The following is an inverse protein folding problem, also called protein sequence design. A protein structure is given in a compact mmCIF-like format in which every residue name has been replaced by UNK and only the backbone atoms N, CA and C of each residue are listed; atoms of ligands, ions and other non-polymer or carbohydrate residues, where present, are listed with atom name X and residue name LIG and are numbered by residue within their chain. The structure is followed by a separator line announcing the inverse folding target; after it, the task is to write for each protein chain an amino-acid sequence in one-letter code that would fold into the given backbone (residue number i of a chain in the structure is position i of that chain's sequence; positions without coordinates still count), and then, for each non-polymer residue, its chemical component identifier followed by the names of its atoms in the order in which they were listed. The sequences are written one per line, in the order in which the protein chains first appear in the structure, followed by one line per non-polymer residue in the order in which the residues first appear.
data_IF_524546025095
#
_entry.id   IF_524546025095
#
_cell.length_a   1.000
_cell.length_b   1.000
_cell.length_c   1.000
_cell.angle_alpha   90.00
_cell.angle_beta   90.00
_cell.angle_gamma   90.00
#
_symmetry.space_group_name_H-M   'P 1'
#
loop_
_entity.id
_entity.type
_entity.pdbx_description
1 polymer ?
#
# COMPACT_ATOMS: atom_id res chain seq x y z
N UNK A 1 23.94 56.33 -12.78
CA UNK A 1 23.76 55.31 -11.75
C UNK A 1 22.70 54.23 -11.15
N UNK A 2 22.48 53.21 -11.68
CA UNK A 2 21.13 52.70 -11.15
C UNK A 2 21.34 51.29 -11.10
N UNK A 3 21.09 51.08 -9.85
CA UNK A 3 21.18 49.95 -8.72
C UNK A 3 20.27 48.55 -9.48
N UNK A 4 20.81 47.57 -9.78
CA UNK A 4 20.03 46.66 -10.12
C UNK A 4 19.61 45.70 -8.92
N UNK A 5 18.48 45.78 -7.93
CA UNK A 5 17.91 44.84 -7.22
C UNK A 5 17.98 43.25 -7.60
N UNK A 6 19.25 42.49 -6.81
CA UNK A 6 18.86 41.48 -7.26
C UNK A 6 17.81 40.43 -6.26
N UNK A 7 17.39 40.00 -6.71
CA UNK A 7 16.03 39.25 -5.79
C UNK A 7 17.17 37.74 -5.38
N UNK A 8 16.34 37.90 -4.16
CA UNK A 8 17.05 36.55 -3.66
C UNK A 8 16.86 35.37 -4.35
N UNK A 9 17.54 34.35 -4.01
CA UNK A 9 17.14 33.00 -4.69
C UNK A 9 16.37 32.20 -4.38
N UNK A 10 15.20 31.77 -5.26
CA UNK A 10 13.53 30.95 -4.82
C UNK A 10 14.85 29.51 -3.57
N UNK A 11 14.59 29.32 -2.64
CA UNK A 11 14.84 28.34 -2.26
C UNK A 11 13.81 26.89 -2.42
N UNK A 12 14.51 25.47 -2.38
CA UNK A 12 14.62 24.59 -3.43
C UNK A 12 13.05 23.89 -2.78
N UNK A 13 12.48 24.06 -3.13
CA UNK A 13 10.51 23.01 -3.32
C UNK A 13 10.85 22.07 -2.38
N UNK A 14 10.48 21.66 -1.20
CA UNK A 14 10.06 20.38 -0.68
C UNK A 14 9.43 19.14 -1.68
N UNK A 15 9.91 19.07 -2.74
CA UNK A 15 9.86 17.90 -4.36
C UNK A 15 9.17 16.55 -3.50
N UNK A 16 8.01 16.06 -3.55
CA UNK A 16 7.61 14.88 -3.65
C UNK A 16 8.30 13.55 -2.52
N UNK A 17 9.75 13.55 -2.40
CA UNK A 17 10.37 13.06 -1.63
C UNK A 17 9.85 12.86 -0.65
N UNK A 18 9.69 13.83 0.44
CA UNK A 18 9.31 14.08 1.82
C UNK A 18 8.02 12.77 2.02
N UNK A 19 6.97 12.49 1.25
CA UNK A 19 5.82 11.70 1.48
C UNK A 19 6.02 10.16 0.99
N UNK A 20 7.23 10.22 0.10
CA UNK A 20 7.98 8.78 -0.10
C UNK A 20 8.23 8.47 0.76
N UNK A 21 8.92 8.68 1.70
CA UNK A 21 9.53 8.27 3.07
C UNK A 21 8.77 8.09 3.78
N UNK A 22 6.90 8.78 4.01
CA UNK A 22 6.04 7.87 4.80
C UNK A 22 5.29 6.84 4.05
N UNK A 23 5.57 6.58 2.60
CA UNK A 23 5.05 5.07 2.47
C UNK A 23 5.80 4.33 2.68
N UNK A 24 7.13 4.18 2.42
CA UNK A 24 8.24 3.38 2.52
C UNK A 24 7.99 3.11 4.25
N UNK A 25 7.95 3.61 4.76
CA UNK A 25 7.61 3.47 6.58
C UNK A 25 6.36 2.93 6.69
N UNK A 26 5.65 3.03 6.04
CA UNK A 26 4.13 2.45 5.75
C UNK A 26 4.05 0.91 5.32
N UNK A 27 4.81 0.77 4.62
CA UNK A 27 5.21 -0.47 4.10
C UNK A 27 6.19 -1.41 4.83
N UNK A 28 7.20 -0.75 5.62
CA UNK A 28 7.78 -1.70 6.30
C UNK A 28 7.09 -1.73 7.99
N UNK A 29 6.58 -0.80 8.19
CA UNK A 29 5.69 -1.13 9.66
C UNK A 29 4.75 -2.17 9.33
N UNK A 30 4.28 -2.20 7.90
CA UNK A 30 2.80 -3.39 7.89
C UNK A 30 3.48 -4.43 7.64
N UNK A 31 4.97 -4.85 6.92
CA UNK A 31 5.93 -6.00 6.62
C UNK A 31 6.15 -6.76 8.50
N UNK A 32 6.24 -5.91 9.76
CA UNK A 32 6.43 -6.33 10.94
C UNK A 32 4.96 -6.08 11.71
N UNK A 33 4.17 -5.70 11.02
CA UNK A 33 3.05 -5.55 12.25
C UNK A 33 2.16 -6.91 12.68
N UNK A 34 2.49 -7.37 13.91
CA UNK A 34 1.78 -8.26 14.36
C UNK A 34 0.50 -8.60 14.32
N UNK A 35 -0.17 -9.84 13.62
CA UNK A 35 -1.16 -10.28 12.87
C UNK A 35 -1.38 -11.74 13.72
N UNK A 36 -2.87 -12.05 13.99
CA UNK A 36 -3.37 -13.58 13.95
C UNK A 36 -3.52 -13.91 12.52
N UNK A 37 -3.36 -15.09 12.40
CA UNK A 37 -3.18 -16.62 11.43
C UNK A 37 -4.46 -15.70 10.17
N UNK A 38 -5.30 -15.21 10.97
CA UNK A 38 -6.62 -15.36 9.76
C UNK A 38 -6.40 -13.97 9.15
N UNK A 39 -6.24 -12.35 10.00
CA UNK A 39 -5.95 -11.62 9.41
C UNK A 39 -4.26 -11.07 8.65
N UNK A 40 -3.65 -12.00 9.18
CA UNK A 40 -2.60 -12.10 8.00
C UNK A 40 -2.14 -12.65 6.58
N UNK A 41 -3.31 -14.06 6.50
CA UNK A 41 -3.90 -14.86 5.26
C UNK A 41 -4.79 -13.37 4.31
N UNK A 42 -5.31 -12.52 5.08
CA UNK A 42 -6.58 -11.32 4.41
C UNK A 42 -5.10 -10.42 4.12
N UNK A 43 -3.86 -10.01 4.74
CA UNK A 43 -3.26 -9.55 4.55
C UNK A 43 -2.05 -9.50 3.08
N UNK A 44 -1.59 -10.83 2.97
CA UNK A 44 -0.87 -11.33 2.07
C UNK A 44 -2.14 -10.95 0.81
N UNK A 45 -3.13 -12.43 0.99
CA UNK A 45 -4.20 -11.55 -0.28
C UNK A 45 -4.49 -10.84 -0.92
N UNK A 46 -4.36 -9.17 0.01
CA UNK A 46 -4.63 -8.32 -0.27
C UNK A 46 -3.65 -7.38 -1.06
N UNK A 47 -2.59 -7.61 -0.89
CA UNK A 47 -1.10 -7.24 -1.40
C UNK A 47 -0.72 -7.44 -2.62
N UNK A 48 -1.46 -9.45 -2.78
CA UNK A 48 -1.23 -9.59 -3.76
C UNK A 48 -2.55 -9.05 -5.11
N UNK A 49 -3.62 -8.97 -4.63
CA UNK A 49 -4.71 -8.45 -5.11
C UNK A 49 -4.79 -7.31 -5.93
N UNK A 50 -4.12 -5.91 -5.01
CA UNK A 50 -3.74 -4.78 -5.23
C UNK A 50 -2.52 -4.44 -6.17
N UNK A 51 -1.48 -5.18 -6.16
CA UNK A 51 -0.04 -4.92 -6.90
C UNK A 51 -0.07 -5.98 -8.08
N UNK A 52 0.20 -4.79 -9.28
CA UNK A 52 -0.25 -5.73 -10.95
C UNK A 52 1.25 -6.61 -10.80
N UNK A 53 0.36 -7.51 -11.72
CA UNK A 53 0.69 -8.84 -12.11
C UNK A 53 1.11 -8.92 -13.42
N UNK A 54 1.75 -10.36 -13.73
CA UNK A 54 1.40 -10.09 -15.06
C UNK A 54 1.87 -11.66 -15.36
N UNK A 55 1.05 -12.51 -16.51
CA UNK A 55 1.31 -13.68 -16.88
C UNK A 55 2.10 -14.09 -17.89
N UNK A 56 2.79 -14.73 -17.84
CA UNK A 56 3.86 -15.46 -18.88
C UNK A 56 3.28 -16.64 -19.03
N UNK A 57 2.97 -17.04 -19.73
CA UNK A 57 2.26 -18.86 -20.12
C UNK A 57 1.28 -18.67 -18.74
N UNK A 58 2.04 -19.99 -18.11
CA UNK A 58 1.49 -20.52 -17.19
C UNK A 58 1.76 -20.08 -15.49
N UNK A 59 2.87 -19.25 -15.72
CA UNK A 59 3.55 -18.23 -14.57
C UNK A 59 2.95 -17.24 -14.27
N UNK A 60 2.85 -16.50 -13.05
CA UNK A 60 2.71 -15.44 -12.76
C UNK A 60 3.92 -14.69 -12.30
N UNK A 61 4.34 -13.44 -12.51
CA UNK A 61 4.96 -12.83 -12.19
C UNK A 61 4.80 -11.91 -11.70
N UNK A 62 5.29 -11.46 -10.30
CA UNK A 62 4.79 -9.65 -9.85
C UNK A 62 5.61 -9.01 -9.20
N UNK A 63 5.41 -7.89 -9.83
CA UNK A 63 6.89 -6.86 -9.51
C UNK A 63 6.24 -6.31 -8.18
N UNK A 64 7.26 -5.88 -7.02
CA UNK A 64 6.74 -4.97 -6.01
C UNK A 64 7.77 -3.94 -6.18
N UNK A 65 7.48 -2.27 -5.85
CA UNK A 65 8.37 -1.56 -5.92
C UNK A 65 9.24 -1.29 -4.15
N UNK A 66 9.02 -2.34 -3.61
CA UNK A 66 9.77 -2.14 -2.40
C UNK A 66 10.22 -3.58 -1.99
N UNK A 67 11.72 -3.83 -2.07
CA UNK A 67 12.39 -5.00 -1.69
C UNK A 67 11.72 -5.51 -0.48
N UNK A 68 12.11 -4.66 1.09
CA UNK A 68 11.44 -5.75 1.96
C UNK A 68 10.28 -6.33 1.53
N UNK A 69 8.97 -5.51 0.97
CA UNK A 69 7.38 -5.93 0.83
C UNK A 69 7.90 -7.28 -0.38
N UNK A 70 9.06 -7.77 -1.28
CA UNK A 70 9.32 -8.51 -2.05
C UNK A 70 9.54 -9.55 -0.74
N UNK A 71 10.41 -9.45 -0.42
CA UNK A 71 10.86 -10.35 0.49
C UNK A 71 9.77 -11.06 2.09
N UNK A 72 9.14 -9.90 2.43
CA UNK A 72 8.39 -10.74 3.23
C UNK A 72 7.52 -11.33 2.57
N UNK A 73 6.58 -10.92 1.50
CA UNK A 73 5.77 -11.84 -0.17
C UNK A 73 6.18 -13.18 0.17
N UNK A 74 7.55 -13.37 -0.07
CA UNK A 74 8.31 -14.69 -0.34
C UNK A 74 7.83 -15.90 0.74
N UNK A 75 8.77 -14.88 2.41
CA UNK A 75 8.30 -15.39 3.13
C UNK A 75 7.05 -16.27 3.69
N UNK A 76 6.16 -15.03 3.21
CA UNK A 76 4.41 -15.36 3.69
C UNK A 76 4.16 -16.41 2.93
N UNK A 77 4.74 -16.58 1.55
CA UNK A 77 3.69 -17.50 1.05
C UNK A 77 4.87 -18.85 1.18
N UNK A 78 6.28 -18.86 0.96
CA UNK A 78 7.23 -20.40 1.68
C UNK A 78 6.59 -21.20 1.17
N UNK A 79 6.43 -21.24 -0.52
CA UNK A 79 5.82 -22.73 -1.03
C UNK A 79 7.40 -22.73 -2.43
N UNK A 80 7.15 -24.40 -2.34
CA UNK A 80 8.39 -24.61 -3.44
C UNK A 80 8.19 -23.96 -4.95
N UNK A 81 6.79 -23.93 -5.25
CA UNK A 81 6.71 -22.95 -6.56
C UNK A 81 6.39 -21.40 -6.68
N UNK A 82 6.90 -20.99 -5.46
CA UNK A 82 7.36 -19.57 -5.15
C UNK A 82 8.85 -19.30 -5.25
N UNK A 83 9.28 -18.57 -6.08
CA UNK A 83 10.68 -18.21 -6.39
C UNK A 83 10.58 -16.49 -6.58
N UNK A 84 11.58 -16.30 -5.74
CA UNK A 84 12.55 -15.29 -5.30
C UNK A 84 13.86 -14.61 -6.34
N UNK A 85 13.20 -14.04 -7.51
CA UNK A 85 14.01 -13.78 -8.89
C UNK A 85 14.88 -12.80 -8.42
N UNK A 86 14.42 -11.22 -7.88
CA UNK A 86 15.35 -10.79 -7.86
C UNK A 86 14.65 -9.70 -6.34
N UNK A 87 15.79 -9.55 -5.62
CA UNK A 87 15.61 -8.18 -4.80
C UNK A 87 16.69 -7.48 -4.41
N UNK A 88 16.52 -5.97 -4.31
CA UNK A 88 17.40 -5.16 -4.02
C UNK A 88 16.63 -3.79 -3.75
N UNK A 89 17.42 -2.65 -2.97
CA UNK A 89 16.39 -1.76 -2.64
C UNK A 89 15.65 -0.82 -3.18
N UNK A 90 15.40 -1.01 -4.83
CA UNK A 90 14.63 -0.74 -5.76
C UNK A 90 13.71 -1.17 -5.59
N UNK A 91 13.20 -2.71 -5.33
CA UNK A 91 12.08 -3.45 -5.30
C UNK A 91 12.49 -5.09 -5.13
N UNK A 92 11.60 -5.99 -5.74
CA UNK A 92 11.83 -7.53 -5.97
C UNK A 92 10.68 -7.80 -6.52
N UNK A 93 10.90 -9.09 -7.63
CA UNK A 93 10.29 -10.08 -8.34
C UNK A 93 9.88 -11.37 -7.98
N UNK A 94 8.75 -11.30 -7.81
CA UNK A 94 8.84 -13.14 -7.66
C UNK A 94 7.60 -13.51 -8.81
N UNK A 95 8.40 -14.92 -9.11
CA UNK A 95 7.45 -15.70 -10.14
C UNK A 95 6.82 -17.18 -9.28
N UNK A 96 5.61 -17.11 -9.67
CA UNK A 96 4.75 -18.36 -8.80
C UNK A 96 4.57 -19.15 -10.38
N UNK A 97 5.09 -20.62 -10.50
CA UNK A 97 4.91 -21.48 -11.27
C UNK A 97 3.41 -21.71 -11.38
N UNK A 98 2.87 -21.78 -10.15
CA UNK A 98 1.55 -22.76 -10.35
C UNK A 98 0.59 -21.61 -9.23
N UNK A 99 0.18 -20.68 -10.16
CA UNK A 99 -1.03 -19.46 -9.14
C UNK A 99 -1.99 -20.19 -8.67
N UNK A 100 -2.72 -20.69 -8.98
CA UNK A 100 -4.06 -21.57 -8.49
C UNK A 100 -3.72 -22.26 -7.58
N UNK A 101 -2.74 -23.70 -7.18
CA UNK A 101 -2.49 -24.24 -6.45
C UNK A 101 -1.52 -23.17 -4.84
N UNK A 102 -0.44 -21.94 -5.60
CA UNK A 102 -0.30 -21.56 -4.21
C UNK A 102 -0.82 -20.17 -3.82
N UNK A 103 -1.99 -19.45 -4.81
CA UNK A 103 -3.15 -18.44 -4.19
C UNK A 103 -4.14 -19.01 -3.71
N UNK A 104 -4.71 -20.10 -4.20
CA UNK A 104 -5.56 -20.53 -4.09
C UNK A 104 -6.11 -20.97 -2.29
N UNK A 105 -5.19 -20.77 -1.69
CA UNK A 105 -5.39 -20.76 -0.32
C UNK A 105 -5.88 -19.37 0.54
N UNK A 106 -5.35 -18.21 -0.37
CA UNK A 106 -5.21 -17.00 -0.43
C UNK A 106 -6.88 -16.47 -0.80
N UNK A 107 -7.59 -17.19 -1.32
CA UNK A 107 -8.60 -17.17 -2.02
C UNK A 107 -8.56 -16.60 -3.44
N UNK A 108 -7.45 -16.44 -3.91
CA UNK A 108 -8.05 -16.21 -5.59
C UNK A 108 -8.16 -17.51 -6.72
N UNK A 109 -8.91 -17.25 -7.31
CA UNK A 109 -10.06 -18.05 -8.47
C UNK A 109 -10.23 -17.46 -9.78
N UNK A 110 -9.11 -17.65 -10.22
CA UNK A 110 -9.47 -17.65 -12.08
C UNK A 110 -9.33 -16.04 -12.43
N UNK A 111 -8.53 -15.08 -11.66
CA UNK A 111 -8.46 -14.25 -11.85
C UNK A 111 -8.98 -12.97 -10.99
N UNK A 112 -10.14 -13.63 -10.01
CA UNK A 112 -10.50 -13.08 -8.68
C UNK A 112 -10.01 -13.02 -7.36
N UNK A 113 -10.13 -12.72 -6.49
CA UNK A 113 -9.80 -12.44 -5.22
C UNK A 113 -11.11 -12.73 -4.19
N UNK A 114 -11.13 -13.56 -3.32
CA UNK A 114 -11.85 -13.20 -2.45
C UNK A 114 -11.51 -13.55 -0.99
N UNK A 115 -11.98 -12.09 -0.41
CA UNK A 115 -11.42 -11.85 1.14
C UNK A 115 -12.09 -12.21 2.17
N UNK A 116 -13.24 -13.01 1.84
CA UNK A 116 -14.36 -13.19 3.01
C UNK A 116 -14.78 -12.52 3.98
N UNK A 117 -15.13 -12.63 4.99
CA UNK A 117 -16.11 -11.08 5.58
C UNK A 117 -15.44 -10.66 7.42
N UNK A 118 -16.18 -10.21 7.90
CA UNK A 118 -15.35 -10.21 9.49
C UNK A 118 -14.34 -9.08 9.88
N UNK A 119 -13.90 -8.83 11.14
CA UNK A 119 -13.05 -7.91 11.21
C UNK A 119 -11.65 -8.88 10.92
N UNK A 120 -11.29 -9.65 10.95
CA UNK A 120 -10.12 -10.36 10.36
C UNK A 120 -10.01 -9.56 9.11
N UNK A 121 -10.92 -9.99 8.02
CA UNK A 121 -10.70 -9.29 6.43
C UNK A 121 -11.06 -8.10 6.48
N UNK A 122 -11.52 -7.55 6.81
CA UNK A 122 -11.56 -5.95 7.21
C UNK A 122 -10.15 -5.37 7.63
N UNK A 123 -9.01 -5.52 8.58
CA UNK A 123 -7.82 -5.63 9.15
C UNK A 123 -7.56 -5.66 7.81
N UNK A 124 -7.21 -6.88 7.53
CA UNK A 124 -5.73 -7.77 6.71
C UNK A 124 -6.08 -7.18 5.03
N UNK A 125 -7.60 -6.73 4.37
CA UNK A 125 -7.52 -6.28 3.46
C UNK A 125 -7.04 -5.32 3.23
N UNK A 126 -7.72 -4.01 4.39
CA UNK A 126 -7.42 -2.51 4.43
C UNK A 126 -5.97 -2.37 5.08
N UNK A 127 -4.55 -3.47 5.52
CA UNK A 127 -3.32 -3.34 5.81
C UNK A 127 -3.02 -4.02 4.04
N UNK A 128 -3.21 -4.70 3.81
CA UNK A 128 -2.63 -4.98 2.54
C UNK A 128 -2.82 -4.12 1.25
N UNK A 129 -3.94 -3.78 0.84
CA UNK A 129 -4.33 -2.67 0.14
C UNK A 129 -3.22 -1.46 0.11
N UNK A 130 -2.88 -0.96 1.73
CA UNK A 130 -2.39 0.32 1.89
C UNK A 130 -0.91 -0.22 1.83
N UNK A 131 -0.35 -1.46 2.09
CA UNK A 131 0.59 -1.59 1.61
C UNK A 131 1.19 -1.72 0.33
N UNK A 132 0.62 -2.59 0.03
CA UNK A 132 0.76 -2.60 -2.00
C UNK A 132 0.59 -1.24 -2.45
N UNK A 133 -0.32 -0.30 -2.10
CA UNK A 133 -0.66 0.50 -2.93
C UNK A 133 -1.22 2.18 -2.61
N UNK A 134 -0.55 2.31 -1.19
CA UNK A 134 -0.98 3.68 -0.77
C UNK A 134 0.36 4.65 -1.45
N UNK A 135 -0.11 5.73 -1.42
CA UNK A 135 0.63 6.91 -1.84
C UNK A 135 0.48 8.21 -0.86
N UNK A 136 0.80 8.46 -0.50
CA UNK A 136 0.82 10.05 0.45
C UNK A 136 1.28 11.39 -0.22
N UNK A 137 0.56 12.49 0.32
CA UNK A 137 0.83 13.17 -0.31
C UNK A 137 -0.13 14.58 1.03
N UNK A 138 -0.05 16.04 0.61
CA UNK A 138 -0.02 17.21 1.21
C UNK A 138 -2.10 16.71 1.20
N UNK A 139 -2.59 16.11 0.18
CA UNK A 139 -4.30 16.04 0.12
C UNK A 139 -4.49 14.65 0.87
N UNK A 140 -3.79 13.80 1.42
CA UNK A 140 -3.62 12.37 2.30
C UNK A 140 -3.05 11.37 1.62
N UNK A 141 -3.68 10.63 2.43
CA UNK A 141 -3.64 9.36 1.75
C UNK A 141 -4.81 8.53 0.52
N UNK A 142 -4.07 7.90 -0.58
CA UNK A 142 -4.91 7.67 -1.70
C UNK A 142 -4.09 6.05 -1.71
N UNK A 143 -5.01 5.27 -1.74
CA UNK A 143 -4.76 3.68 -2.34
C UNK A 143 -5.61 3.52 -3.94
N UNK A 144 -4.28 3.09 -4.52
CA UNK A 144 -4.88 3.18 -5.93
C UNK A 144 -5.33 1.51 -5.96
N UNK A 145 -6.50 1.07 -6.47
CA UNK A 145 -7.10 0.01 -7.39
C UNK A 145 -7.54 -0.52 -8.19
N UNK A 146 -7.32 -1.82 -8.45
CA UNK A 146 -7.37 -2.42 -9.50
C UNK A 146 -8.46 -2.49 -9.89
N UNK A 147 -9.88 -2.29 -9.70
CA UNK A 147 -10.77 -1.77 -10.50
C UNK A 147 -11.75 -0.82 -9.81
N UNK A 148 -12.88 -0.17 -10.14
CA UNK A 148 -14.16 0.21 -9.43
C UNK A 148 -14.63 -0.58 -8.61
N UNK A 149 -14.70 -1.58 -8.57
CA UNK A 149 -15.22 -2.75 -7.89
C UNK A 149 -14.47 -3.30 -6.63
N UNK A 150 -13.39 -2.96 -7.05
CA UNK A 150 -12.09 -3.03 -6.20
C UNK A 150 -12.73 -2.11 -4.89
N UNK A 151 -12.30 -0.69 -5.35
CA UNK A 151 -12.14 0.91 -4.47
C UNK A 151 -13.52 0.67 -3.91
N UNK A 152 -14.75 0.19 -4.42
CA UNK A 152 -16.26 0.39 -3.62
C UNK A 152 -16.30 -0.51 -2.17
N UNK A 153 -15.37 -1.84 -2.76
CA UNK A 153 -15.19 -2.81 -1.97
C UNK A 153 -14.22 -2.60 -0.52
N UNK A 154 -13.01 -1.84 -1.05
CA UNK A 154 -11.62 -1.44 -0.36
C UNK A 154 -12.35 0.11 1.00
N UNK A 155 -13.31 0.34 0.23
CA UNK A 155 -13.87 1.66 0.97
C UNK A 155 -14.87 1.55 1.89
N UNK A 156 -15.82 0.20 1.33
CA UNK A 156 -16.47 -0.17 2.20
C UNK A 156 -15.83 -1.34 3.58
N UNK A 157 -14.78 -1.61 3.65
CA UNK A 157 -14.07 -2.26 4.44
C UNK A 157 -13.26 -1.70 4.84
N UNK A 158 -12.71 -0.80 4.53
CA UNK A 158 -12.11 0.69 5.54
C UNK A 158 -13.21 1.06 6.39
N UNK A 159 -14.39 1.42 6.01
CA UNK A 159 -15.74 2.01 6.82
C UNK A 159 -15.91 1.36 7.91
N UNK A 160 -16.11 -0.28 7.89
CA UNK A 160 -16.35 -1.35 9.12
C UNK A 160 -15.01 -1.12 10.31
N UNK A 161 -14.05 -0.46 9.86
CA UNK A 161 -12.31 -0.20 10.67
C UNK A 161 -12.84 0.99 11.43
N UNK A 162 -14.02 1.96 11.01
CA UNK A 162 -14.02 3.33 11.32
C UNK A 162 -12.88 4.43 10.30
N UNK A 163 -12.53 3.74 8.73
CA UNK A 163 -11.52 4.64 8.80
C UNK A 163 -12.54 5.30 7.22
N UNK A 164 -12.29 6.49 7.30
CA UNK A 164 -13.43 7.54 5.77
C UNK A 164 -12.46 7.31 5.27
N UNK A 165 -12.53 6.67 4.16
CA UNK A 165 -12.40 6.56 3.17
C UNK A 165 -13.19 7.08 1.70
N UNK A 166 -12.92 7.56 1.19
CA UNK A 166 -14.04 8.21 -0.08
C UNK A 166 -13.57 7.53 -1.45
N UNK A 167 -14.46 6.85 -2.40
CA UNK A 167 -13.92 6.66 -3.88
C UNK A 167 -13.71 8.02 -4.57
N UNK A 168 -12.69 7.92 -5.76
CA UNK A 168 -12.31 9.07 -6.17
C UNK A 168 -12.92 8.74 -8.11
N UNK A 169 -13.30 9.93 -8.29
CA UNK A 169 -13.53 9.56 -10.03
C UNK A 169 -12.52 9.38 -10.95
N UNK A 170 -12.69 8.98 -12.04
CA UNK A 170 -11.57 8.40 -13.30
C UNK A 170 -10.53 7.24 -12.72
N UNK A 171 -9.12 7.22 -12.32
CA UNK A 171 -8.74 6.39 -12.12
C UNK A 171 -9.70 5.60 -10.36
N UNK A 172 -9.32 4.12 -10.20
CA UNK A 172 -10.08 3.78 -9.10
C UNK A 172 -9.03 3.63 -7.99
N UNK A 173 -9.67 4.53 -7.63
CA UNK A 173 -8.41 4.86 -6.08
C UNK A 173 -9.53 4.97 -4.73
N UNK A 174 -9.26 4.41 -3.16
CA UNK A 174 -9.32 5.28 -2.22
C UNK A 174 -8.93 6.43 -1.56
N UNK A 175 -9.59 7.33 -1.52
CA UNK A 175 -8.71 8.10 -0.45
C UNK A 175 -9.26 8.46 0.46
N UNK A 176 -8.12 8.59 1.81
CA UNK A 176 -8.21 9.26 2.95
C UNK A 176 -7.87 10.80 3.49
N UNK A 177 -8.88 11.78 3.93
CA UNK A 177 -8.84 12.92 3.43
C UNK A 177 -7.39 13.44 4.90
N UNK A 178 -6.95 14.84 4.69
CA UNK A 178 -5.38 14.83 5.37
C UNK A 178 -5.59 15.00 6.87
N UNK A 179 -6.90 14.90 7.24
CA UNK A 179 -6.95 15.64 8.57
C UNK A 179 -7.29 14.22 9.66
N UNK A 180 -7.20 12.85 8.15
CA UNK A 180 -7.69 11.17 8.82
C UNK A 180 -6.67 10.45 8.67
N UNK A 181 -5.34 10.95 8.14
CA UNK A 181 -4.66 9.96 7.57
C UNK A 181 -4.29 9.16 8.90
N UNK A 182 -3.79 10.14 9.79
CA UNK A 182 -3.24 9.55 11.38
C UNK A 182 -3.98 8.31 12.17
N UNK A 183 -4.77 9.39 12.16
CA UNK A 183 -6.25 8.12 12.53
C UNK A 183 -6.58 6.77 11.93
N UNK A 184 -6.38 6.78 10.28
CA UNK A 184 -6.86 5.78 10.00
C UNK A 184 -5.69 5.22 10.24
N UNK A 185 -4.57 5.40 10.13
CA UNK A 185 -2.64 4.23 10.13
C UNK A 185 -2.94 3.99 11.47
N UNK A 186 -3.48 4.21 12.46
CA UNK A 186 -3.31 4.06 14.00
C UNK A 186 -4.29 2.56 13.90
N UNK A 187 -5.46 2.83 13.33
CA UNK A 187 -6.50 1.55 12.98
C UNK A 187 -5.61 0.62 12.42
N UNK A 188 -5.12 0.88 11.45
CA UNK A 188 -4.66 -0.40 11.01
C UNK A 188 -2.80 -0.60 11.09
N UNK A 189 -2.93 0.16 13.01
CA UNK A 189 -1.77 -0.97 13.88
C UNK A 189 -0.27 -0.34 13.76
N UNK A 190 -0.22 1.00 12.82
CA UNK A 190 0.85 2.03 12.20
C UNK A 190 1.24 3.10 12.55
N UNK A 191 0.66 3.75 14.24
CA UNK A 191 0.51 4.69 14.70
C UNK A 191 1.62 5.86 14.24
N UNK A 192 2.20 5.16 14.39
CA UNK A 192 4.11 6.12 14.17
C UNK A 192 3.86 6.71 12.81
N UNK A 193 3.82 5.66 11.60
CA UNK A 193 4.18 6.36 10.54
C UNK A 193 2.94 7.42 10.21
N UNK A 194 1.46 7.19 11.16
CA UNK A 194 0.71 8.54 10.94
C UNK A 194 1.21 9.76 12.27
N UNK A 195 1.80 9.41 12.95
CA UNK A 195 2.84 10.59 13.54
C UNK A 195 3.76 11.36 12.62
N UNK A 196 4.46 10.84 11.59
CA UNK A 196 5.08 10.85 10.77
C UNK A 196 4.50 11.79 9.55
N UNK A 197 3.23 11.21 9.35
CA UNK A 197 3.01 12.25 8.42
C UNK A 197 2.50 13.27 8.45
N UNK A 198 1.73 13.15 9.86
CA UNK A 198 1.39 14.64 10.55
C UNK A 198 2.26 15.67 10.49
N UNK A 199 3.50 15.47 10.95
CA UNK A 199 4.39 16.09 11.41
C UNK A 199 4.97 16.60 10.16
N UNK A 200 5.37 15.95 8.94
CA UNK A 200 5.53 16.43 7.87
C UNK A 200 4.80 17.08 7.18
N UNK A 201 3.24 17.22 7.27
CA UNK A 201 2.30 18.42 6.63
C UNK A 201 2.24 19.26 7.30
N UNK A 202 2.59 19.33 8.81
CA UNK A 202 2.52 20.75 9.61
C UNK A 202 3.07 21.75 8.71
N UNK A 203 4.75 21.34 8.53
CA UNK A 203 5.82 21.63 8.39
C UNK A 203 5.88 22.22 6.98
N UNK A 204 4.76 21.51 6.15
CA UNK A 204 4.98 21.94 5.12
C UNK A 204 3.60 23.00 4.29
N UNK A 205 2.80 22.93 5.97
CA UNK A 205 1.69 24.10 5.68
C UNK A 205 2.42 25.51 5.78
N UNK A 206 3.50 25.22 6.81
CA UNK A 206 4.07 26.90 7.78
C UNK A 206 4.84 27.46 7.07
N UNK A 207 4.73 26.83 5.48
CA UNK A 207 6.00 27.92 4.82
C UNK A 207 4.89 28.37 3.66
#
# INVERSE_FOLDING_TARGET
MTATRCAPPRRPRPRSEDFAAVASAARLHLCAVREDSETRRRHVAAVLAFTSTERVGQRMRIRFDDGPTALWMAQALAHKDVELVDVGADGGTIVIANPQTVLGRYGFRDGRWLFGQGMPAAVGVSRGAVHAAAHFNRQGMKVACPSASMMLTLTAVMSRLGIHAKPTDGHPRAAVGPGRVAEALARLGIAEVGAQYRRLRENTVGD
#
